data_IF_604637195587
#
_entry.id   IF_604637195587
#
_cell.length_a   1.000
_cell.length_b   1.000
_cell.length_c   1.000
_cell.angle_alpha   90.00
_cell.angle_beta   90.00
_cell.angle_gamma   90.00
#
_symmetry.space_group_name_H-M   'P 1'
#
loop_
_entity.id
_entity.type
_entity.pdbx_description
1 polymer ?
#
# COMPACT_ATOMS: atom_id res chain seq x y z
N UNK A 1 5.47 -8.33 11.20
CA UNK A 1 6.07 -7.27 10.35
C UNK A 1 5.73 -7.72 9.45
N UNK A 2 5.20 -6.58 8.48
CA UNK A 2 4.34 -6.05 7.24
C UNK A 2 5.53 -5.78 6.09
N UNK A 3 4.70 -5.83 4.81
CA UNK A 3 5.94 -5.70 3.86
C UNK A 3 5.67 -4.28 3.48
N UNK A 4 7.92 -3.76 3.91
CA UNK A 4 7.82 -2.46 3.53
C UNK A 4 8.16 -2.46 1.98
N UNK A 5 8.44 -1.44 1.35
CA UNK A 5 8.38 -1.12 -0.39
C UNK A 5 9.81 -1.47 -0.27
N UNK A 6 11.35 -1.64 1.03
CA UNK A 6 12.73 -1.94 0.53
C UNK A 6 12.37 -3.67 0.51
N UNK A 7 11.47 -3.88 1.50
CA UNK A 7 11.41 -6.08 1.48
C UNK A 7 10.64 -6.02 0.07
N UNK A 8 9.69 -5.34 -0.62
CA UNK A 8 9.13 -5.41 -1.64
C UNK A 8 9.85 -5.59 -3.14
N UNK A 9 10.89 -4.90 -2.95
CA UNK A 9 12.61 -4.50 -3.93
C UNK A 9 13.40 -5.60 -3.83
N UNK A 10 13.37 -6.50 -2.74
CA UNK A 10 14.94 -7.29 -2.56
C UNK A 10 13.64 -9.01 -2.99
N UNK A 11 12.31 -9.14 -2.28
CA UNK A 11 11.53 -10.27 -2.77
C UNK A 11 11.33 -10.20 -4.26
N UNK A 12 11.58 -9.17 -5.12
CA UNK A 12 10.93 -8.97 -6.27
C UNK A 12 12.71 -9.25 -6.94
N UNK A 13 13.66 -8.83 -6.85
CA UNK A 13 15.40 -9.32 -6.83
C UNK A 13 15.40 -10.82 -6.83
N UNK A 14 14.87 -11.23 -5.64
CA UNK A 14 14.86 -13.17 -5.45
C UNK A 14 13.87 -13.70 -6.47
N UNK A 15 12.79 -13.14 -7.19
CA UNK A 15 12.16 -13.63 -8.09
C UNK A 15 10.79 -14.41 -7.66
N UNK A 16 10.22 -13.75 -6.35
CA UNK A 16 9.25 -14.34 -5.33
C UNK A 16 7.65 -14.54 -5.88
N UNK A 17 7.58 -13.35 -6.99
CA UNK A 17 6.43 -13.09 -7.81
C UNK A 17 6.67 -13.14 -9.18
N UNK A 18 5.43 -14.00 -9.70
CA UNK A 18 5.74 -14.29 -10.98
C UNK A 18 5.81 -13.33 -11.79
N UNK A 19 5.56 -12.03 -11.11
CA UNK A 19 5.35 -10.93 -11.99
C UNK A 19 6.86 -9.81 -11.73
N UNK A 20 7.98 -10.37 -11.71
CA UNK A 20 8.66 -9.77 -11.07
C UNK A 20 9.22 -9.07 -12.14
N UNK A 21 9.25 -9.22 -13.54
CA UNK A 21 10.09 -8.25 -14.67
C UNK A 21 9.25 -7.39 -14.98
N UNK A 22 8.08 -6.85 -14.22
CA UNK A 22 6.79 -5.98 -14.13
C UNK A 22 7.19 -4.87 -12.72
N UNK A 23 7.69 -5.94 -11.97
CA UNK A 23 7.67 -5.14 -10.63
C UNK A 23 9.39 -4.72 -10.82
N UNK A 24 10.05 -5.08 -11.54
CA UNK A 24 11.40 -4.34 -11.32
C UNK A 24 11.33 -3.53 -12.51
N UNK A 25 10.48 -3.03 -13.89
CA UNK A 25 10.55 -2.10 -14.47
C UNK A 25 10.15 -1.13 -13.61
N UNK A 26 8.28 -1.32 -12.93
CA UNK A 26 7.90 -0.37 -11.58
C UNK A 26 8.73 0.01 -11.18
N UNK A 27 10.16 -0.24 -10.36
CA UNK A 27 10.91 -0.01 -9.25
C UNK A 27 11.56 0.87 -9.72
N UNK A 28 12.60 0.63 -11.03
CA UNK A 28 13.52 1.88 -11.58
C UNK A 28 12.22 2.84 -12.10
N UNK A 29 10.71 2.71 -13.04
CA UNK A 29 10.48 4.02 -12.71
C UNK A 29 9.89 4.72 -11.98
N UNK A 30 9.90 4.19 -10.52
CA UNK A 30 9.68 4.63 -9.16
C UNK A 30 10.95 5.65 -8.72
N UNK A 31 12.27 5.27 -8.90
CA UNK A 31 13.61 5.28 -8.68
C UNK A 31 14.11 6.91 -9.79
N UNK A 32 13.27 6.53 -10.36
CA UNK A 32 13.58 7.92 -11.76
C UNK A 32 12.60 9.11 -11.38
N UNK A 33 11.36 8.74 -10.45
CA UNK A 33 10.41 9.43 -10.46
C UNK A 33 10.41 10.32 -9.16
N UNK A 34 10.98 9.29 -7.73
CA UNK A 34 11.08 9.92 -6.37
C UNK A 34 12.42 9.70 -6.00
N UNK A 35 12.81 9.98 -4.75
CA UNK A 35 13.82 9.92 -3.73
C UNK A 35 13.08 8.42 -3.11
N UNK A 36 13.39 7.21 -3.22
CA UNK A 36 12.47 6.30 -2.86
C UNK A 36 12.48 5.87 -1.41
N UNK A 37 13.94 6.69 -0.45
CA UNK A 37 14.38 6.52 0.54
C UNK A 37 13.90 7.51 1.26
N UNK A 38 13.73 8.46 1.02
CA UNK A 38 13.43 9.60 1.66
C UNK A 38 11.63 9.94 1.55
N UNK A 39 11.46 9.62 0.33
CA UNK A 39 10.04 10.43 -0.06
C UNK A 39 8.89 9.65 0.13
N UNK A 40 9.44 8.06 0.44
CA UNK A 40 8.14 7.04 0.90
C UNK A 40 7.94 7.00 2.10
N UNK A 41 7.09 7.24 2.96
CA UNK A 41 6.46 7.21 4.33
C UNK A 41 6.31 5.96 4.78
N UNK A 42 5.12 5.58 3.75
CA UNK A 42 4.56 4.32 3.89
C UNK A 42 4.53 3.59 2.51
N UNK A 43 4.60 2.33 2.79
CA UNK A 43 4.09 1.57 1.98
C UNK A 43 2.80 0.32 1.60
N UNK A 44 1.77 0.07 1.24
CA UNK A 44 0.50 -0.74 1.10
C UNK A 44 0.70 -1.49 -0.08
N UNK A 45 0.73 -2.66 -0.15
CA UNK A 45 0.67 -3.35 -1.87
C UNK A 45 -0.57 -4.15 -1.49
N UNK A 46 -1.96 -3.11 -2.11
CA UNK A 46 -3.21 -3.64 -1.94
C UNK A 46 -3.56 -4.82 -2.76
N UNK A 47 -3.72 -6.45 -2.49
CA UNK A 47 -4.36 -7.03 -3.28
C UNK A 47 -2.84 -7.97 -4.11
N UNK A 48 -1.49 -7.97 -3.49
CA UNK A 48 -0.29 -8.73 -4.01
C UNK A 48 -0.82 -10.07 -3.75
N UNK A 49 -1.14 -10.46 -2.82
CA UNK A 49 -1.03 -11.78 -2.52
C UNK A 49 -2.38 -12.42 -2.80
N UNK A 50 -3.20 -11.72 -3.88
CA UNK A 50 -4.52 -12.68 -3.88
C UNK A 50 -5.03 -11.94 -5.65
N UNK A 51 -6.11 -12.78 -6.01
CA UNK A 51 -6.18 -12.56 -7.22
C UNK A 51 -7.15 -11.86 -7.88
N UNK A 52 -6.94 -10.29 -7.08
CA UNK A 52 -7.90 -9.27 -7.53
C UNK A 52 -6.66 -8.07 -8.43
N UNK A 53 -7.34 -7.16 -8.50
CA UNK A 53 -6.71 -6.05 -9.47
C UNK A 53 -5.48 -5.54 -8.25
N UNK A 54 -4.23 -5.56 -8.77
CA UNK A 54 -3.18 -4.84 -8.02
C UNK A 54 -3.40 -3.43 -7.68
N UNK A 55 -3.29 -2.93 -6.45
CA UNK A 55 -3.16 -1.97 -6.25
C UNK A 55 -1.79 -1.16 -5.63
N UNK A 56 -0.63 -0.53 -5.48
CA UNK A 56 -0.03 -0.20 -4.58
C UNK A 56 -0.10 1.14 -4.14
N UNK A 57 -0.44 1.71 -2.87
CA UNK A 57 -0.72 2.27 -2.64
C UNK A 57 0.86 3.18 -1.55
N UNK A 58 1.50 4.69 -1.83
CA UNK A 58 2.23 4.75 -1.60
C UNK A 58 2.31 5.61 -0.66
N UNK A 59 2.17 6.38 0.78
CA UNK A 59 2.05 7.50 1.36
C UNK A 59 3.88 7.80 1.43
N UNK A 60 3.10 9.79 1.05
CA UNK A 60 4.45 10.80 1.14
C UNK A 60 3.89 11.34 2.04
N UNK A 61 5.02 12.51 2.50
CA UNK A 61 4.89 13.81 3.29
C UNK A 61 3.96 14.13 2.72
N UNK A 62 3.35 14.64 1.51
CA UNK A 62 2.46 15.72 1.01
C UNK A 62 1.36 15.06 0.73
N UNK A 63 0.86 14.02 0.69
CA UNK A 63 -0.60 13.30 0.32
C UNK A 63 -0.08 11.64 -0.10
N UNK A 64 -0.63 11.03 -1.09
CA UNK A 64 -0.36 9.31 -1.29
C UNK A 64 0.09 9.66 -2.78
N UNK A 65 0.20 8.46 -3.50
CA UNK A 65 0.56 7.95 -4.51
C UNK A 65 -0.16 6.79 -5.06
N UNK A 66 -1.34 6.54 -6.23
CA UNK A 66 -1.82 5.18 -6.77
C UNK A 66 -1.50 4.32 -7.45
N UNK A 67 -0.88 3.36 -7.79
CA UNK A 67 -0.71 2.91 -8.59
C UNK A 67 -1.22 1.76 -9.06
N UNK A 68 -1.75 1.61 -10.35
CA UNK A 68 -2.68 0.62 -10.57
C UNK A 68 -2.39 -0.22 -11.98
N UNK A 69 -2.79 -1.35 -12.62
CA UNK A 69 -2.67 -2.19 -13.61
C UNK A 69 -3.32 -1.09 -14.57
N UNK A 70 -2.73 -1.01 -16.10
CA UNK A 70 -3.55 -0.02 -16.85
C UNK A 70 -2.85 -1.01 -17.88
N UNK A 71 -3.77 -0.72 -19.44
CA UNK A 71 -3.66 -1.88 -20.45
C UNK A 71 -2.46 -2.42 -20.81
N UNK A 72 -1.40 -1.38 -20.61
CA UNK A 72 -0.08 -1.34 -21.30
C UNK A 72 0.99 -0.73 -20.63
N UNK A 73 1.09 -1.30 -19.01
CA UNK A 73 1.87 -0.84 -18.02
C UNK A 73 0.95 -0.35 -16.72
N UNK A 74 1.57 0.62 -16.22
CA UNK A 74 1.17 1.54 -14.60
C UNK A 74 0.47 2.48 -15.22
N UNK A 75 -0.85 3.28 -13.84
CA UNK A 75 -1.31 3.95 -14.29
C UNK A 75 -0.93 4.37 -13.10
N UNK A 76 -0.22 5.77 -12.46
CA UNK A 76 0.26 6.34 -11.37
C UNK A 76 -0.96 7.74 -11.46
N UNK A 77 -1.21 8.03 -10.02
CA UNK A 77 -2.34 9.14 -9.94
C UNK A 77 -1.59 9.63 -8.41
N UNK A 78 -1.18 10.65 -8.58
CA UNK A 78 -0.39 11.44 -7.33
C UNK A 78 -1.60 12.38 -6.67
N UNK A 79 -2.03 12.19 -5.45
CA UNK A 79 -2.91 13.22 -4.81
C UNK A 79 -2.19 14.07 -3.62
N UNK A 80 -2.13 15.08 -3.90
CA UNK A 80 -1.70 16.15 -2.79
C UNK A 80 -2.78 16.65 -1.98
N UNK A 81 -3.00 16.64 -0.35
CA UNK A 81 -3.64 16.19 0.29
C UNK A 81 -3.20 15.79 1.90
N UNK A 82 -3.90 16.71 2.71
CA UNK A 82 -4.07 16.63 4.18
C UNK A 82 -5.28 15.35 4.79
N UNK A 83 -4.90 15.07 5.94
CA UNK A 83 -5.47 13.78 6.35
C UNK A 83 -6.60 15.14 7.14
N UNK A 84 -7.81 14.55 7.12
CA UNK A 84 -8.75 15.02 8.02
C UNK A 84 -9.55 14.10 8.96
N UNK A 85 -9.72 13.02 8.77
CA UNK A 85 -9.82 11.53 9.56
C UNK A 85 -9.49 10.46 9.50
N UNK A 86 -9.49 10.08 10.51
CA UNK A 86 -8.93 8.33 10.45
C UNK A 86 -10.15 7.46 11.00
N UNK A 87 -10.77 6.39 10.76
CA UNK A 87 -10.82 5.17 11.95
C UNK A 87 -10.89 4.26 11.44
N UNK A 88 -10.18 3.38 12.52
CA UNK A 88 -9.91 1.86 12.72
C UNK A 88 -11.23 1.12 13.69
N UNK A 89 -11.65 0.28 12.26
CA UNK A 89 -12.55 -0.89 12.55
C UNK A 89 -11.98 -1.93 13.06
N UNK A 90 -12.69 -3.24 14.20
CA UNK A 90 -11.73 -4.51 14.86
C UNK A 90 -12.78 -5.13 14.51
N UNK A 91 -12.52 -6.39 14.36
CA UNK A 91 -13.76 -7.59 14.31
C UNK A 91 -13.05 -8.14 15.80
N UNK A 92 -14.14 -8.32 16.48
CA UNK A 92 -14.38 -8.36 18.21
C UNK A 92 -13.65 -10.19 18.19
N UNK A 93 -13.90 -11.05 17.36
CA UNK A 93 -13.28 -12.63 17.53
C UNK A 93 -12.50 -12.60 16.58
N UNK A 94 -11.89 -11.83 15.92
CA UNK A 94 -10.53 -11.95 14.80
C UNK A 94 -9.69 -10.55 15.06
N UNK A 95 -9.01 -10.41 16.02
CA UNK A 95 -7.94 -9.34 15.83
C UNK A 95 -7.10 -9.03 14.43
N UNK A 96 -7.13 -10.13 13.18
CA UNK A 96 -6.51 -10.08 12.23
C UNK A 96 -7.50 -9.38 11.07
N UNK A 97 -8.75 -9.04 11.35
CA UNK A 97 -9.53 -8.85 10.45
C UNK A 97 -9.04 -6.81 10.99
N UNK A 98 -8.56 -5.99 10.10
CA UNK A 98 -8.53 -4.33 10.12
C UNK A 98 -8.96 -3.84 9.26
N UNK A 99 -9.75 -2.83 9.56
CA UNK A 99 -10.14 -1.57 8.49
C UNK A 99 -10.43 -0.61 8.85
N UNK A 100 -9.08 0.09 7.75
CA UNK A 100 -8.97 1.37 8.16
C UNK A 100 -9.72 2.17 6.93
N UNK A 101 -10.40 3.12 7.32
CA UNK A 101 -10.88 4.46 7.00
C UNK A 101 -9.94 5.72 6.87
N UNK A 102 -9.22 6.02 5.95
CA UNK A 102 -8.78 7.50 5.95
C UNK A 102 -9.54 8.42 4.59
N UNK A 103 -9.92 9.64 5.71
CA UNK A 103 -10.38 10.92 4.67
C UNK A 103 -9.37 11.88 4.47
N UNK A 104 -9.53 12.34 3.58
CA UNK A 104 -8.61 13.87 3.11
C UNK A 104 -9.44 14.85 2.77
N UNK A 105 -9.04 15.76 2.85
CA UNK A 105 -9.30 17.09 2.30
C UNK A 105 -9.78 17.59 1.07
N UNK A 106 -9.14 17.01 0.33
CA UNK A 106 -9.05 17.13 -1.41
C UNK A 106 -10.34 15.87 -1.39
N UNK A 107 -11.40 15.52 -0.34
CA UNK A 107 -12.62 14.52 -0.67
C UNK A 107 -12.51 13.17 -1.11
N UNK A 108 -11.11 12.72 -1.34
CA UNK A 108 -10.72 11.62 -1.22
C UNK A 108 -10.91 10.67 -0.19
N UNK A 109 -10.97 9.87 -0.32
CA UNK A 109 -11.11 8.41 0.63
C UNK A 109 -10.40 7.37 0.18
N UNK A 110 -9.60 6.34 1.05
CA UNK A 110 -8.70 5.53 0.96
C UNK A 110 -9.20 4.13 2.38
N UNK A 111 -9.78 3.23 1.63
CA UNK A 111 -10.52 2.39 2.30
C UNK A 111 -9.36 1.18 2.22
N UNK A 112 -8.39 0.67 3.40
CA UNK A 112 -7.91 -0.63 3.56
C UNK A 112 -8.41 -1.58 4.36
N UNK A 113 -8.71 -2.96 4.17
CA UNK A 113 -8.49 -3.87 4.47
C UNK A 113 -8.15 -5.80 4.92
N UNK A 114 -7.72 -5.92 5.65
CA UNK A 114 -6.44 -6.85 6.01
C UNK A 114 -6.94 -8.12 5.03
N UNK A 115 -8.07 -8.56 5.37
CA UNK A 115 -8.70 -9.72 4.82
C UNK A 115 -9.19 -9.79 3.27
N UNK A 116 -9.50 -7.99 2.89
CA UNK A 116 -9.97 -8.47 1.77
C UNK A 116 -8.90 -7.77 0.39
N UNK A 117 -8.14 -7.38 1.38
CA UNK A 117 -7.31 -6.78 0.50
C UNK A 117 -5.54 -8.07 0.30
N UNK A 118 -5.60 -8.88 0.95
CA UNK A 118 -4.45 -10.09 1.13
C UNK A 118 -5.53 -11.55 1.34
N UNK A 119 -4.86 -12.49 1.60
CA UNK A 119 -5.39 -13.56 1.77
C UNK A 119 -5.10 -14.49 3.49
N UNK A 120 -5.38 -15.73 3.51
CA UNK A 120 -5.37 -16.13 4.71
C UNK A 120 -3.77 -16.58 5.32
N UNK A 121 -2.89 -16.55 4.64
CA UNK A 121 -1.49 -16.45 4.54
C UNK A 121 -1.32 -15.22 4.99
N UNK A 122 -1.19 -14.02 4.44
CA UNK A 122 -0.72 -12.35 5.00
C UNK A 122 -1.74 -11.75 5.25
N UNK A 123 -2.88 -12.09 6.39
CA UNK A 123 -4.02 -11.03 6.60
C UNK A 123 -2.98 -10.59 7.96
N UNK A 124 -2.57 -11.28 8.95
CA UNK A 124 -1.53 -10.85 9.68
C UNK A 124 -0.92 -9.99 9.59
N UNK A 125 -0.18 -9.44 9.02
CA UNK A 125 0.72 -9.30 8.02
C UNK A 125 0.35 -7.33 7.38
N UNK A 126 -0.80 -7.57 6.71
CA UNK A 126 -1.59 -6.48 6.31
C UNK A 126 -2.61 -5.74 7.50
N UNK A 127 -2.89 -6.73 8.23
CA UNK A 127 -3.57 -6.09 9.50
C UNK A 127 -2.20 -5.30 10.77
N UNK A 128 -1.20 -6.19 10.51
CA UNK A 128 -0.16 -5.07 10.94
C UNK A 128 0.35 -3.86 10.52
N UNK A 129 0.11 -3.92 8.97
CA UNK A 129 0.53 -2.82 8.30
C UNK A 129 -0.35 -2.01 8.58
N UNK A 130 -1.99 -1.89 8.63
CA UNK A 130 -2.99 -1.33 9.14
C UNK A 130 -2.58 -0.26 10.14
N UNK A 131 -2.19 -1.30 11.32
CA UNK A 131 -2.44 -0.62 12.90
C UNK A 131 -1.28 0.16 12.45
N UNK A 132 -0.02 -0.13 11.81
CA UNK A 132 1.15 0.48 12.08
C UNK A 132 0.92 1.86 11.07
N UNK A 133 -0.07 2.23 9.65
CA UNK A 133 -0.16 2.89 9.11
C UNK A 133 -0.99 4.22 10.35
N UNK A 134 -1.76 3.51 10.97
CA UNK A 134 -3.29 4.04 11.48
C UNK A 134 -2.03 4.94 13.05
N UNK A 135 -1.11 4.61 13.15
CA UNK A 135 -0.04 4.61 14.57
C UNK A 135 0.31 6.29 13.57
N UNK A 136 1.37 6.02 12.56
CA UNK A 136 2.39 7.06 12.30
C UNK A 136 1.47 8.35 11.09
N UNK A 137 0.29 7.60 10.50
CA UNK A 137 -0.26 8.80 9.67
C UNK A 137 -1.04 9.91 10.12
N UNK A 138 0.05 11.38 10.36
CA UNK A 138 -0.16 12.22 11.02
C UNK A 138 -1.50 13.15 10.07
N UNK A 139 -2.06 13.99 10.58
CA UNK A 139 -2.75 15.58 10.02
C UNK A 139 -1.44 16.13 9.54
#
# INVERSE_FOLDING_TARGET
MFMTYAQFVESTKKREFEEYHQFLRLQKELEELYDVEKDFVFFYPKNLFNNKELEFIIFLEDGFLIIENAKNGYRYEQFYCELVSKSLVRDDFNNSNQQLKLVFDNGKELMLNSLADSNQNWINEYASAIKELYKIILR
#
